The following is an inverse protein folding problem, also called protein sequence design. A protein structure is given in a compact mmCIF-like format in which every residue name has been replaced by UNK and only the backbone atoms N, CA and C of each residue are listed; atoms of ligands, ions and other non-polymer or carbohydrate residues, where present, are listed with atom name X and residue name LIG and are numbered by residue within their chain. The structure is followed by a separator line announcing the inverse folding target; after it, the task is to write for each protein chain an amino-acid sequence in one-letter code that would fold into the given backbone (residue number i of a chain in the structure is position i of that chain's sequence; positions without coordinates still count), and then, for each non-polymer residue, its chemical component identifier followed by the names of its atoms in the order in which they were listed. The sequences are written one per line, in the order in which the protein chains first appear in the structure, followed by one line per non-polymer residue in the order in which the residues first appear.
data_IF_462730397611
#
_entry.id   IF_462730397611
#
_cell.length_a   1.000
_cell.length_b   1.000
_cell.length_c   1.000
_cell.angle_alpha   90.00
_cell.angle_beta   90.00
_cell.angle_gamma   90.00
#
_symmetry.space_group_name_H-M   'P 1'
#
loop_
_entity.id
_entity.type
_entity.pdbx_description
1 polymer ?
#
# COMPACT_ATOMS: atom_id res chain seq x y z
N UNK A 1 -9.61 -18.20 14.17
CA UNK A 1 -10.12 -17.67 13.16
C UNK A 1 -11.39 -17.01 13.50
N UNK A 2 -11.58 -15.42 13.04
CA UNK A 2 -12.85 -14.94 12.78
C UNK A 2 -13.26 -14.76 11.68
N UNK A 3 -14.01 -15.57 10.96
CA UNK A 3 -14.96 -15.31 9.49
C UNK A 3 -15.90 -13.99 9.93
N UNK A 4 -16.37 -12.90 9.68
CA UNK A 4 -17.49 -11.87 9.28
C UNK A 4 -17.96 -12.39 8.36
N UNK A 5 -19.05 -12.75 7.98
CA UNK A 5 -20.25 -13.30 6.91
C UNK A 5 -21.59 -12.03 6.82
N UNK A 6 -21.19 -11.59 5.83
CA UNK A 6 -22.63 -10.58 5.50
C UNK A 6 -23.26 -11.18 4.03
N UNK A 7 -25.08 -10.34 3.73
CA UNK A 7 -24.65 -10.71 2.52
C UNK A 7 -24.85 -10.05 1.60
N UNK A 8 -24.44 -10.26 0.54
CA UNK A 8 -23.51 -9.45 -0.56
C UNK A 8 -25.24 -8.47 -1.42
N UNK A 9 -24.94 -7.52 -1.90
CA UNK A 9 -26.17 -7.05 -2.78
C UNK A 9 -26.48 -7.89 -3.96
N UNK A 10 -25.89 -8.78 -4.40
CA UNK A 10 -25.99 -9.46 -5.63
C UNK A 10 -26.67 -11.50 -4.96
N UNK A 11 -26.73 -11.06 -3.57
CA UNK A 11 -26.80 -12.69 -2.98
C UNK A 11 -25.91 -13.87 -2.65
N UNK A 12 -24.62 -13.20 -2.65
CA UNK A 12 -23.30 -13.63 -2.46
C UNK A 12 -23.15 -13.41 -1.00
N UNK A 13 -22.15 -14.49 -0.21
CA UNK A 13 -21.66 -14.40 1.15
C UNK A 13 -20.65 -13.21 1.07
N UNK A 14 -20.80 -12.00 1.17
CA UNK A 14 -19.64 -11.50 1.73
C UNK A 14 -18.48 -11.88 2.68
N UNK A 15 -17.32 -12.06 2.68
CA UNK A 15 -16.18 -12.90 3.63
C UNK A 15 -15.48 -11.64 3.84
N UNK A 16 -14.96 -11.36 5.16
CA UNK A 16 -13.51 -11.12 5.27
C UNK A 16 -12.91 -12.42 6.27
N UNK A 17 -11.89 -12.52 5.92
CA UNK A 17 -10.93 -13.98 6.82
C UNK A 17 -9.88 -13.21 6.53
N UNK A 18 -9.19 -13.39 7.99
CA UNK A 18 -7.98 -13.18 8.72
C UNK A 18 -7.04 -14.36 8.14
N UNK A 19 -6.23 -14.09 7.63
CA UNK A 19 -4.93 -14.95 7.13
C UNK A 19 -3.90 -14.70 7.85
N UNK A 20 -2.79 -16.35 8.04
CA UNK A 20 -1.57 -15.49 8.00
C UNK A 20 -0.44 -16.18 6.47
N UNK A 21 0.21 -15.63 6.32
CA UNK A 21 0.78 -16.38 4.34
C UNK A 21 1.99 -16.19 5.26
N UNK A 22 2.34 -17.33 4.75
CA UNK A 22 4.22 -18.30 4.83
C UNK A 22 4.81 -17.20 4.07
N UNK A 23 5.66 -16.59 4.60
CA UNK A 23 6.61 -15.64 3.82
C UNK A 23 8.36 -16.36 4.23
N UNK A 24 8.38 -17.67 4.62
CA UNK A 24 9.49 -18.61 5.35
C UNK A 24 10.45 -18.10 6.39
N UNK A 25 10.10 -16.67 6.06
CA UNK A 25 11.02 -16.46 7.87
C UNK A 25 10.21 -16.09 9.42
N UNK A 26 9.26 -15.32 8.98
CA UNK A 26 7.74 -15.19 9.37
C UNK A 26 6.73 -14.69 8.93
N UNK A 27 5.01 -14.97 9.72
CA UNK A 27 4.10 -15.05 8.96
C UNK A 27 3.02 -13.55 9.02
N UNK A 28 3.05 -13.60 7.62
CA UNK A 28 2.59 -12.27 7.20
C UNK A 28 0.76 -11.95 7.31
N UNK A 29 0.79 -10.97 8.22
CA UNK A 29 -1.15 -10.93 9.05
C UNK A 29 -1.87 -10.28 7.63
N UNK A 30 -3.01 -10.58 7.28
CA UNK A 30 -3.65 -10.47 6.33
C UNK A 30 -5.02 -10.32 6.56
N UNK A 31 -5.87 -9.57 5.93
CA UNK A 31 -7.08 -9.72 5.68
C UNK A 31 -7.76 -9.86 4.36
N UNK A 32 -8.42 -11.28 4.19
CA UNK A 32 -8.88 -11.32 2.47
C UNK A 32 -10.21 -10.95 2.54
N UNK A 33 -10.82 -10.09 1.65
CA UNK A 33 -12.34 -9.70 1.47
C UNK A 33 -12.53 -10.22 0.30
N UNK A 34 -13.59 -11.14 -0.26
CA UNK A 34 -14.25 -11.66 -0.96
C UNK A 34 -14.99 -11.94 -0.77
N UNK A 35 -16.51 -12.04 -1.92
CA UNK A 35 -17.76 -12.70 -1.96
C UNK A 35 -17.56 -14.54 -2.28
N UNK A 36 -18.11 -15.51 -1.45
CA UNK A 36 -18.48 -16.77 -1.93
C UNK A 36 -19.20 -16.79 -3.63
N UNK A 37 -18.66 -16.82 -4.40
CA UNK A 37 -19.32 -17.11 -5.97
C UNK A 37 -18.48 -18.12 -6.63
N UNK A 38 -19.39 -18.78 -7.79
CA UNK A 38 -18.58 -19.94 -8.35
C UNK A 38 -17.77 -18.84 -9.65
N UNK A 39 -17.19 -17.48 -9.58
CA UNK A 39 -16.81 -17.21 -10.28
C UNK A 39 -15.62 -16.74 -9.49
N UNK A 40 -14.53 -16.73 -10.70
CA UNK A 40 -13.23 -15.95 -10.30
C UNK A 40 -13.14 -14.52 -10.10
N UNK A 41 -13.28 -13.76 -9.24
CA UNK A 41 -12.91 -12.36 -8.42
C UNK A 41 -11.59 -11.51 -8.93
N UNK A 42 -11.67 -10.27 -9.79
CA UNK A 42 -10.55 -9.94 -10.05
C UNK A 42 -10.36 -8.98 -8.29
N UNK A 43 -9.19 -8.62 -7.87
CA UNK A 43 -8.50 -8.32 -6.75
C UNK A 43 -7.68 -7.44 -6.56
N UNK A 44 -7.37 -6.47 -5.66
CA UNK A 44 -6.76 -5.64 -5.18
C UNK A 44 -5.90 -5.80 -4.24
N UNK A 45 -4.61 -5.64 -4.35
CA UNK A 45 -3.62 -5.12 -3.36
C UNK A 45 -3.45 -4.26 -2.63
N UNK A 46 -3.46 -4.13 -0.86
CA UNK A 46 -3.63 -3.04 -0.61
C UNK A 46 -2.25 -2.05 0.41
N UNK A 47 -1.48 -1.87 0.11
CA UNK A 47 -0.18 -1.51 0.56
C UNK A 47 -0.10 -0.49 1.65
N UNK A 48 -0.07 -0.68 2.47
CA UNK A 48 0.07 0.47 3.90
C UNK A 48 1.08 1.84 3.90
N UNK A 49 1.25 2.44 4.45
CA UNK A 49 2.21 3.56 4.42
C UNK A 49 3.41 3.32 5.64
N UNK A 50 4.62 4.30 5.59
CA UNK A 50 5.61 4.25 6.57
C UNK A 50 5.06 3.44 8.35
N UNK A 51 4.76 2.50 8.74
CA UNK A 51 4.97 2.01 10.29
C UNK A 51 3.15 1.88 10.38
N UNK A 52 2.81 2.20 9.58
CA UNK A 52 1.37 1.70 9.50
C UNK A 52 1.00 0.52 9.76
N UNK A 53 -0.45 0.03 9.38
CA UNK A 53 -0.71 -1.28 9.24
C UNK A 53 -1.90 -1.61 8.22
N UNK A 54 -2.42 -3.03 8.35
CA UNK A 54 -3.03 -3.13 7.37
C UNK A 54 -4.71 -2.42 6.79
N UNK A 55 -5.00 -2.08 8.10
CA UNK A 55 -6.23 -0.88 8.09
C UNK A 55 -5.95 0.22 7.37
N UNK A 56 -5.07 0.49 7.49
CA UNK A 56 -4.25 2.31 7.23
C UNK A 56 -5.15 3.51 8.56
N UNK A 57 -4.79 4.28 8.02
CA UNK A 57 -5.10 5.53 8.97
C UNK A 57 -6.35 5.62 8.27
N UNK A 58 -7.33 5.96 10.09
CA UNK A 58 -8.99 6.37 9.62
C UNK A 58 -9.46 4.98 9.23
N UNK A 59 -8.82 3.98 9.01
CA UNK A 59 -9.50 2.82 8.54
C UNK A 59 -9.64 2.89 6.74
N UNK A 60 -9.04 3.58 6.14
CA UNK A 60 -9.05 4.05 4.71
C UNK A 60 -9.15 2.51 3.86
N UNK A 61 -8.37 1.46 4.17
CA UNK A 61 -8.61 0.64 3.83
C UNK A 61 -9.61 -0.54 3.84
N UNK A 62 -10.12 -0.16 5.03
CA UNK A 62 -11.28 -1.34 5.25
C UNK A 62 -12.45 -0.41 4.68
N UNK A 63 -12.82 0.69 4.72
CA UNK A 63 -13.79 1.34 4.18
C UNK A 63 -13.61 0.92 2.75
N UNK A 64 -12.65 1.34 1.78
CA UNK A 64 -11.79 0.61 0.44
C UNK A 64 -12.74 -0.79 0.20
N UNK A 65 -12.14 -1.87 1.04
CA UNK A 65 -12.27 -2.82 1.03
C UNK A 65 -14.04 -3.40 0.44
N UNK A 66 -14.48 -2.80 1.66
CA UNK A 66 -15.77 -2.85 1.22
C UNK A 66 -16.63 -2.26 0.03
N UNK A 67 -16.18 -1.29 -0.26
CA UNK A 67 -16.72 -0.70 -1.53
C UNK A 67 -16.32 -1.04 -2.37
N UNK A 68 -15.07 -2.02 -3.01
CA UNK A 68 -15.02 -2.69 -3.99
C UNK A 68 -15.40 -4.27 -3.92
N UNK A 69 -15.65 -4.78 -2.56
CA UNK A 69 -16.45 -5.89 -2.58
C UNK A 69 -17.99 -5.75 -3.45
N UNK A 70 -18.75 -4.53 -2.81
CA UNK A 70 -19.91 -4.31 -3.59
C UNK A 70 -20.48 -3.80 -4.70
N UNK A 71 -19.19 -3.78 -5.56
CA UNK A 71 -18.68 -3.75 -7.04
C UNK A 71 -18.31 -5.40 -7.50
N UNK A 72 -18.26 -6.45 -7.04
CA UNK A 72 -17.54 -7.64 -7.42
C UNK A 72 -15.89 -7.67 -6.89
N UNK A 73 -15.42 -7.08 -6.43
CA UNK A 73 -14.18 -6.84 -6.46
C UNK A 73 -13.27 -7.20 -5.38
N UNK A 74 -12.66 -8.17 -4.95
CA UNK A 74 -11.81 -8.69 -3.91
C UNK A 74 -11.02 -7.68 -3.32
N UNK A 75 -10.41 -7.73 -2.24
CA UNK A 75 -9.13 -6.85 -1.89
C UNK A 75 -8.45 -7.79 -1.09
N UNK A 76 -6.99 -7.34 -0.57
CA UNK A 76 -6.36 -8.04 0.40
C UNK A 76 -5.51 -6.75 0.81
N UNK A 77 -5.67 -6.77 2.34
CA UNK A 77 -4.89 -5.87 2.79
C UNK A 77 -4.06 -6.40 3.97
N UNK A 78 -2.58 -6.16 4.38
CA UNK A 78 -1.55 -6.92 4.83
C UNK A 78 -0.93 -6.28 5.62
N UNK A 79 -0.05 -6.61 6.66
CA UNK A 79 0.95 -5.96 7.38
C UNK A 79 2.20 -6.58 7.22
N UNK A 80 2.96 -5.43 6.85
CA UNK A 80 4.78 -5.67 6.73
C UNK A 80 5.60 -6.10 7.63
N UNK A 81 6.25 -6.65 7.96
CA UNK A 81 6.98 -7.33 8.83
C UNK A 81 7.44 -6.07 10.18
N UNK A 82 7.15 -6.30 11.47
CA UNK A 82 6.98 -5.32 12.34
C UNK A 82 6.01 -4.29 12.43
N UNK A 83 4.82 -4.63 11.51
CA UNK A 83 3.88 -3.70 11.62
C UNK A 83 2.43 -4.06 12.03
N UNK A 84 1.95 -3.36 12.26
CA UNK A 84 0.03 -3.96 13.06
C UNK A 84 0.34 -5.21 14.08
N UNK A 85 -0.18 -6.32 13.28
CA UNK A 85 -0.19 -7.27 13.96
C UNK A 85 0.70 -8.25 13.53
N UNK A 86 1.83 -7.85 12.56
CA UNK A 86 3.42 -8.73 12.85
C UNK A 86 3.99 -9.20 13.70
N UNK A 87 4.24 -10.10 13.95
CA UNK A 87 5.25 -10.98 15.02
C UNK A 87 6.99 -11.05 14.67
N UNK A 88 7.16 -10.36 13.42
CA UNK A 88 8.51 -10.15 13.10
C UNK A 88 8.65 -9.33 14.07
N UNK A 89 10.51 -8.95 13.88
CA UNK A 89 11.33 -8.47 14.88
C UNK A 89 11.35 -6.39 13.93
N UNK A 90 10.90 -5.54 14.24
CA UNK A 90 11.06 -4.33 13.74
C UNK A 90 12.05 -3.70 13.34
N UNK A 91 12.93 -3.91 14.45
CA UNK A 91 14.68 -3.88 13.71
C UNK A 91 14.78 -4.28 12.80
N UNK A 92 14.67 -5.50 12.06
CA UNK A 92 14.77 -5.91 10.95
C UNK A 92 13.74 -5.17 9.52
N UNK A 93 12.65 -5.16 10.29
CA UNK A 93 11.73 -3.69 8.86
C UNK A 93 12.64 -3.30 7.68
N UNK A 94 12.71 -3.61 6.65
CA UNK A 94 13.41 -2.80 5.19
C UNK A 94 12.52 -2.69 4.39
N UNK A 95 12.95 -1.76 3.32
CA UNK A 95 11.99 -1.50 2.22
C UNK A 95 12.04 -2.47 0.94
N UNK A 96 13.25 -3.13 1.01
CA UNK A 96 13.25 -4.19 -0.32
C UNK A 96 12.53 -5.72 0.67
N UNK A 97 12.07 -5.39 1.89
CA UNK A 97 11.27 -6.65 2.60
C UNK A 97 10.01 -6.53 2.42
N UNK A 98 9.32 -5.03 2.35
CA UNK A 98 8.31 -4.95 2.47
C UNK A 98 7.72 -5.15 0.79
N UNK A 99 8.63 -4.75 -0.22
CA UNK A 99 8.54 -5.35 -1.66
C UNK A 99 8.55 -7.12 -1.71
N UNK A 100 9.52 -7.26 -0.42
CA UNK A 100 9.50 -9.20 -1.01
C UNK A 100 7.63 -9.43 -0.35
N UNK A 101 7.39 -9.02 0.73
CA UNK A 101 5.99 -9.14 1.59
C UNK A 101 5.12 -9.36 0.38
N UNK A 102 5.13 -7.69 -0.37
CA UNK A 102 4.09 -7.33 -1.57
C UNK A 102 4.09 -8.68 -2.16
N UNK A 103 5.45 -9.12 -2.62
CA UNK A 103 5.54 -9.94 -3.91
C UNK A 103 4.77 -11.06 -3.53
N UNK A 104 4.96 -12.02 -2.02
CA UNK A 104 4.67 -13.26 -1.49
C UNK A 104 2.94 -12.83 -1.32
N UNK A 105 2.45 -11.97 -1.28
CA UNK A 105 1.00 -12.05 -0.77
C UNK A 105 0.67 -11.94 -2.44
N UNK A 106 1.04 -11.44 -3.54
CA UNK A 106 0.34 -11.75 -5.11
C UNK A 106 0.81 -13.04 -5.40
N UNK A 107 1.72 -13.90 -4.57
CA UNK A 107 1.99 -14.94 -5.23
C UNK A 107 1.15 -15.91 -4.31
N UNK A 108 0.55 -15.97 -3.37
CA UNK A 108 -0.43 -16.31 -2.46
C UNK A 108 -1.88 -16.08 -2.98
N UNK A 109 -2.27 -15.59 -3.75
CA UNK A 109 -3.61 -14.55 -3.93
C UNK A 109 -3.70 -15.50 -5.51
N UNK A 110 -2.31 -15.76 -6.15
CA UNK A 110 -2.69 -16.64 -7.34
C UNK A 110 -2.27 -17.94 -7.09
N UNK A 111 -2.75 -18.50 -6.13
CA UNK A 111 -2.91 -19.68 -5.51
C UNK A 111 -4.21 -20.14 -5.12
N UNK A 112 -5.19 -19.22 -4.72
CA UNK A 112 -6.79 -18.85 -4.55
C UNK A 112 -7.43 -19.19 -5.37
N UNK A 113 -8.17 -20.18 -5.45
CA UNK A 113 -9.31 -20.60 -6.59
C UNK A 113 -9.95 -19.58 -6.92
N UNK A 114 -10.57 -18.93 -6.05
CA UNK A 114 -11.42 -17.48 -6.15
C UNK A 114 -11.11 -16.26 -6.84
N UNK A 115 -9.76 -16.38 -6.99
CA UNK A 115 -9.06 -15.08 -7.68
C UNK A 115 -8.60 -15.16 -9.04
N UNK A 116 -9.02 -14.10 -9.92
CA UNK A 116 -8.53 -14.28 -11.06
C UNK A 116 -6.92 -13.75 -11.43
N UNK A 117 -5.87 -14.54 -11.17
CA UNK A 117 -4.59 -14.52 -11.22
C UNK A 117 -4.16 -13.20 -12.78
N UNK A 118 -4.79 -13.19 -13.10
CA UNK A 118 -5.00 -12.01 -14.30
C UNK A 118 -5.66 -10.59 -14.29
N UNK A 119 -6.39 -10.63 -13.56
CA UNK A 119 -7.34 -9.32 -13.17
C UNK A 119 -6.74 -8.92 -11.45
N UNK A 120 -5.47 -8.96 -11.67
CA UNK A 120 -5.02 -8.24 -10.12
C UNK A 120 -4.61 -6.82 -10.06
N UNK A 121 -4.96 -6.24 -9.30
CA UNK A 121 -4.57 -4.38 -9.30
C UNK A 121 -3.83 -4.30 -7.86
N UNK A 122 -3.03 -3.45 -7.78
CA UNK A 122 -2.06 -2.89 -6.75
C UNK A 122 -2.61 -1.30 -6.36
N UNK A 123 -2.73 -1.19 -5.15
CA UNK A 123 -2.73 0.40 -4.39
C UNK A 123 -1.87 0.32 -3.15
N UNK A 124 -1.14 1.89 -3.41
CA UNK A 124 -0.25 1.78 -2.49
C UNK A 124 -0.68 3.23 -1.92
N UNK A 125 -0.33 3.08 -0.23
CA UNK A 125 -0.95 4.69 -0.07
C UNK A 125 0.57 5.41 0.68
N UNK A 126 1.47 6.66 0.56
CA UNK A 126 2.38 6.77 1.00
C UNK A 126 3.59 6.15 0.57
N UNK A 127 4.08 5.75 1.45
CA UNK A 127 5.32 4.53 1.17
C UNK A 127 4.71 3.56 0.51
N UNK A 128 3.90 2.95 0.65
CA UNK A 128 3.22 1.11 0.11
C UNK A 128 2.92 1.97 -1.67
N UNK A 129 2.93 3.13 -2.17
CA UNK A 129 3.29 3.69 -3.37
C UNK A 129 4.46 3.35 -3.95
N UNK A 130 5.88 3.45 -2.79
CA UNK A 130 6.53 3.74 -3.48
C UNK A 130 7.56 1.87 -3.66
N UNK A 131 6.83 0.97 -2.65
CA UNK A 131 6.91 -0.39 -3.01
C UNK A 131 6.16 -1.09 -3.89
N UNK A 132 4.81 -0.13 -4.47
CA UNK A 132 4.51 -0.43 -5.48
C UNK A 132 4.72 -0.68 -6.81
N UNK A 133 5.40 0.62 -6.62
CA UNK A 133 6.29 1.04 -7.94
C UNK A 133 7.52 -0.06 -7.91
N UNK A 134 8.56 -0.42 -6.97
CA UNK A 134 9.07 -1.14 -6.42
C UNK A 134 8.96 -2.56 -7.33
N UNK A 135 7.96 -2.77 -6.84
CA UNK A 135 7.33 -4.08 -7.28
C UNK A 135 7.48 -4.15 -8.75
N UNK A 136 6.63 -3.51 -9.17
CA UNK A 136 6.12 -3.37 -11.15
C UNK A 136 6.95 -3.59 -11.96
N UNK A 137 8.62 -3.07 -11.43
CA UNK A 137 9.75 -3.83 -11.68
C UNK A 137 9.58 -5.41 -12.80
N UNK A 138 9.49 -6.11 -11.73
CA UNK A 138 9.52 -7.30 -12.00
C UNK A 138 8.20 -8.24 -11.76
N UNK A 139 7.14 -7.80 -11.34
CA UNK A 139 5.93 -8.21 -11.58
C UNK A 139 4.95 -7.87 -12.37
N UNK A 140 4.61 -9.05 -13.65
CA UNK A 140 4.01 -8.99 -14.04
C UNK A 140 3.20 -10.20 -14.51
N UNK A 141 1.71 -10.35 -14.08
CA UNK A 141 0.80 -9.12 -14.68
C UNK A 141 -0.11 -8.36 -13.57
N UNK A 142 0.14 -7.28 -13.30
CA UNK A 142 -0.23 -6.57 -12.64
C UNK A 142 -0.90 -5.51 -13.71
N UNK A 143 -2.64 -5.37 -13.66
CA UNK A 143 -3.60 -5.00 -14.49
C UNK A 143 -3.91 -3.16 -14.38
N UNK A 144 -3.49 -3.10 -12.89
CA UNK A 144 -3.55 -1.76 -13.01
C UNK A 144 -3.26 -1.27 -11.66
N UNK A 145 -2.12 -0.15 -11.39
CA UNK A 145 -1.89 0.50 -10.06
C UNK A 145 -2.39 1.93 -10.50
N UNK A 146 -2.33 2.19 -8.52
CA UNK A 146 -2.78 3.42 -8.30
C UNK A 146 -2.30 3.53 -6.99
N UNK A 147 -2.03 4.92 -6.60
CA UNK A 147 -1.24 5.92 -5.83
C UNK A 147 -1.96 6.76 -5.43
N UNK A 148 -1.90 6.65 -3.92
CA UNK A 148 -2.39 7.29 -2.80
C UNK A 148 -1.64 8.06 -1.85
N UNK A 149 -1.77 9.78 -2.60
CA UNK A 149 -0.26 10.58 -1.50
C UNK A 149 0.93 10.01 -1.71
N UNK A 150 1.79 9.31 -2.95
CA UNK A 150 2.68 8.63 -2.54
C UNK A 150 3.72 9.33 -3.71
N UNK A 151 5.02 9.07 -3.49
CA UNK A 151 6.32 9.66 -4.24
C UNK A 151 7.18 8.22 -4.70
N UNK A 152 7.29 7.88 -6.27
CA UNK A 152 7.86 7.03 -6.78
C UNK A 152 9.44 7.62 -7.39
N UNK A 153 10.05 8.44 -6.75
CA UNK A 153 11.47 8.88 -7.09
C UNK A 153 12.36 7.77 -6.80
N UNK A 154 13.60 8.03 -7.17
CA UNK A 154 14.98 6.93 -7.13
C UNK A 154 15.41 7.98 -6.12
N UNK A 155 15.91 7.24 -5.34
CA UNK A 155 16.91 7.61 -4.29
C UNK A 155 16.27 7.78 -2.86
N UNK A 156 16.77 9.02 -1.92
CA UNK A 156 16.20 9.22 -0.63
C UNK A 156 14.58 10.04 -0.62
N UNK A 157 15.01 11.26 -1.85
CA UNK A 157 13.77 11.88 -1.81
C UNK A 157 13.06 12.05 -0.85
N UNK A 158 11.61 12.21 -0.49
CA UNK A 158 10.72 13.13 0.60
C UNK A 158 11.53 12.41 2.16
N UNK A 159 12.17 11.31 1.96
CA UNK A 159 12.76 10.70 3.65
C UNK A 159 14.02 11.98 3.75
N UNK A 160 14.41 12.57 3.30
CA UNK A 160 15.94 13.15 3.08
C UNK A 160 16.42 13.59 4.59
N UNK A 161 14.90 13.95 5.20
CA UNK A 161 14.72 14.76 6.80
C UNK A 161 15.34 13.40 7.86
N UNK A 162 14.44 12.10 7.42
CA UNK A 162 15.05 10.83 8.06
C UNK A 162 16.51 10.82 8.16
N UNK A 163 16.65 10.92 7.10
CA UNK A 163 18.18 10.19 6.51
C UNK A 163 19.30 11.38 7.30
N UNK A 164 18.58 12.68 7.60
CA UNK A 164 19.99 13.73 8.00
C UNK A 164 19.75 13.57 9.40
N UNK A 165 18.57 13.14 9.77
CA UNK A 165 18.52 13.34 11.46
C UNK A 165 18.59 11.66 12.19
N UNK A 166 18.70 10.45 11.43
CA UNK A 166 18.20 9.32 12.25
C UNK A 166 19.19 8.59 11.85
N UNK A 167 19.85 8.50 10.17
CA UNK A 167 20.62 7.54 9.87
C UNK A 167 21.78 7.41 10.39
N UNK A 168 22.70 8.42 11.14
CA UNK A 168 23.94 8.04 11.66
C UNK A 168 23.35 7.33 13.16
N UNK A 169 22.38 7.48 13.81
CA UNK A 169 21.79 6.00 14.45
C UNK A 169 21.76 5.01 14.13
N UNK A 170 21.40 4.99 13.21
CA UNK A 170 21.14 3.24 12.23
C UNK A 170 22.71 2.74 12.01
N UNK A 171 23.52 3.92 11.41
CA UNK A 171 24.93 2.96 11.56
C UNK A 171 25.34 2.25 12.46
N UNK A 172 25.43 3.46 13.62
CA UNK A 172 25.87 3.03 15.11
C UNK A 172 25.07 1.80 15.47
N UNK A 173 23.74 1.54 15.57
CA UNK A 173 22.79 0.74 16.28
C UNK A 173 22.85 -0.94 15.74
N UNK A 174 22.70 -0.62 14.02
CA UNK A 174 21.76 -1.25 13.12
C UNK A 174 20.38 -1.16 12.91
N UNK A 175 19.56 0.05 13.40
CA UNK A 175 18.46 0.87 13.60
C UNK A 175 18.51 2.08 14.38
N UNK A 176 17.45 3.03 14.09
CA UNK A 176 17.20 4.18 14.25
C UNK A 176 15.55 4.11 15.05
N UNK A 177 15.07 5.06 16.31
CA UNK A 177 14.19 5.20 16.83
C UNK A 177 13.48 6.17 16.49
N UNK A 178 12.68 6.05 15.67
CA UNK A 178 11.57 7.64 14.99
C UNK A 178 10.56 7.67 16.22
N UNK A 179 10.67 8.93 16.07
CA UNK A 179 9.19 9.18 17.22
C UNK A 179 8.10 9.37 15.95
N UNK A 180 6.59 8.75 16.59
CA UNK A 180 5.81 8.99 16.07
C UNK A 180 5.07 9.86 16.66
N UNK A 181 3.92 10.55 16.74
CA UNK A 181 2.73 11.04 17.35
C UNK A 181 1.57 10.23 17.65
N UNK A 182 1.21 9.45 16.47
CA UNK A 182 0.43 8.58 16.46
C UNK A 182 0.54 6.76 16.89
N UNK A 183 1.55 6.69 17.12
CA UNK A 183 1.58 5.23 17.38
C UNK A 183 3.08 5.07 18.23
N UNK A 184 3.63 3.94 18.98
CA UNK A 184 5.03 3.99 19.77
C UNK A 184 6.23 4.04 18.37
N UNK A 185 7.13 4.84 18.91
CA UNK A 185 8.32 4.87 18.44
C UNK A 185 8.15 3.89 17.05
N UNK A 186 8.91 4.48 15.48
CA UNK A 186 9.13 3.26 14.64
C UNK A 186 10.64 2.85 14.66
N UNK A 187 11.17 1.67 14.63
CA UNK A 187 11.85 0.99 14.34
C UNK A 187 12.76 1.15 13.12
N UNK A 188 13.33 1.82 12.77
CA UNK A 188 13.91 1.39 10.90
C UNK A 188 15.22 0.58 11.14
N UNK A 189 15.49 -0.11 10.53
CA UNK A 189 16.92 -0.92 10.46
C UNK A 189 18.05 -0.12 9.52
N UNK A 190 18.95 -0.11 9.54
CA UNK A 190 20.32 0.59 8.94
C UNK A 190 19.56 0.17 7.43
N UNK A 191 19.03 -1.49 7.05
CA UNK A 191 18.70 -1.97 5.67
C UNK A 191 17.47 -1.24 5.35
N UNK A 192 16.76 -0.53 5.69
CA UNK A 192 15.82 0.07 5.54
C UNK A 192 16.23 1.56 5.02
N UNK A 193 17.13 2.15 5.52
CA UNK A 193 17.39 3.65 4.75
C UNK A 193 18.77 3.08 3.76
N UNK A 194 19.61 2.21 3.55
CA UNK A 194 20.30 1.54 2.56
C UNK A 194 19.13 1.64 1.51
N UNK A 195 18.34 0.76 1.63
CA UNK A 195 17.60 0.25 0.70
C UNK A 195 16.79 1.69 -0.15
N UNK A 196 16.42 2.17 1.06
CA UNK A 196 15.53 3.93 0.12
C UNK A 196 16.13 4.37 -0.72
N UNK A 197 17.76 4.84 -0.25
CA UNK A 197 18.59 5.08 -1.03
C UNK A 197 19.39 4.59 -2.34
N UNK A 198 18.99 3.04 -2.34
CA UNK A 198 19.93 2.16 -3.40
C UNK A 198 18.41 2.14 -4.33
N UNK A 199 17.09 2.12 -4.06
CA UNK A 199 16.20 1.59 -4.52
C UNK A 199 16.14 2.75 -5.73
N UNK A 200 15.29 1.98 -7.13
CA UNK A 200 14.60 2.99 -8.42
C UNK A 200 13.34 2.61 -8.54
N UNK A 201 12.42 3.10 -7.42
CA UNK A 201 10.83 2.52 -8.08
C UNK A 201 10.64 3.79 -9.43
N UNK A 202 10.67 4.69 -9.72
CA UNK A 202 10.39 5.64 -10.75
C UNK A 202 10.97 4.45 -12.26
N UNK A 203 11.72 3.82 -11.92
CA UNK A 203 12.20 2.97 -13.35
C UNK A 203 11.17 2.00 -13.38
N UNK A 204 10.27 1.39 -12.47
CA UNK A 204 9.42 0.26 -12.26
C UNK A 204 8.01 0.89 -13.20
N UNK A 205 7.78 2.59 -12.53
CA UNK A 205 6.57 3.39 -12.86
C UNK A 205 7.02 3.54 -14.71
N UNK A 206 7.73 4.08 -14.88
CA UNK A 206 8.31 4.48 -16.33
C UNK A 206 8.15 2.99 -17.84
N UNK A 207 8.53 1.37 -16.87
CA UNK A 207 8.34 0.08 -17.38
C UNK A 207 7.09 -0.57 -17.44
N UNK A 208 6.39 0.10 -16.45
CA UNK A 208 4.97 -0.46 -16.57
C UNK A 208 4.52 -0.31 -17.79
N UNK A 209 3.54 -1.08 -17.98
CA UNK A 209 2.63 -0.63 -19.50
C UNK A 209 1.21 -0.62 -18.86
N UNK A 210 0.52 -1.02 -17.71
CA UNK A 210 -0.51 -0.72 -17.39
C UNK A 210 -1.08 0.45 -16.71
N UNK A 211 -2.05 0.95 -16.79
CA UNK A 211 -2.60 2.62 -16.51
C UNK A 211 -2.33 2.60 -15.08
N UNK A 212 -1.92 4.09 -14.39
CA UNK A 212 -1.93 4.14 -13.22
C UNK A 212 -2.51 5.47 -12.92
N UNK A 213 -2.84 5.29 -11.43
CA UNK A 213 -4.36 6.79 -11.31
C UNK A 213 -3.43 6.99 -10.26
N UNK A 214 -2.64 8.19 -10.03
CA UNK A 214 -2.58 8.85 -8.58
C UNK A 214 -3.08 10.02 -8.16
N UNK A 215 -3.46 9.60 -6.91
CA UNK A 215 -4.41 10.89 -6.13
C UNK A 215 -3.25 11.17 -4.94
N UNK A 216 -3.69 12.91 -4.85
CA UNK A 216 -2.88 13.70 -3.96
C UNK A 216 -3.63 14.79 -3.46
N UNK A 217 -3.61 14.78 -2.05
CA UNK A 217 -4.19 15.92 -1.93
C UNK A 217 -3.23 17.72 -1.80
N UNK A 218 -3.92 18.35 -2.23
CA UNK A 218 -3.43 20.08 -2.39
C UNK A 218 -2.94 20.44 -1.22
N UNK A 219 -3.19 20.28 -0.14
CA UNK A 219 -2.51 20.56 0.68
C UNK A 219 -1.38 19.28 1.92
N UNK A 220 -0.79 18.56 0.79
CA UNK A 220 0.13 17.59 1.18
C UNK A 220 1.59 18.09 1.51
N UNK A 221 1.85 18.43 2.79
CA UNK A 221 3.23 19.11 2.79
C UNK A 221 4.26 18.06 3.30
N UNK A 222 3.72 16.14 3.48
CA UNK A 222 4.75 15.28 3.47
C UNK A 222 4.98 15.04 2.36
N UNK A 223 4.05 14.49 1.52
CA UNK A 223 4.15 14.22 -0.07
C UNK A 223 3.27 14.93 -1.17
N UNK A 224 4.65 16.29 -1.24
CA UNK A 224 3.85 17.30 -2.26
C UNK A 224 3.15 16.69 -3.39
N UNK A 225 1.54 17.39 -4.00
CA UNK A 225 1.12 16.98 -4.58
C UNK A 225 1.87 16.88 -5.99
N UNK A 226 3.16 17.32 -6.27
CA UNK A 226 4.06 17.33 -7.81
C UNK A 226 4.09 15.86 -7.87
N UNK A 227 4.24 14.96 -6.86
CA UNK A 227 5.10 13.97 -7.04
C UNK A 227 3.71 12.77 -7.63
N UNK A 228 2.92 12.72 -7.46
CA UNK A 228 1.68 12.52 -8.13
C UNK A 228 1.46 12.89 -9.59
N UNK A 229 1.72 14.17 -9.89
CA UNK A 229 2.28 14.47 -11.20
C UNK A 229 3.12 13.87 -11.85
N UNK A 230 4.22 13.41 -11.46
CA UNK A 230 5.68 13.11 -11.75
C UNK A 230 5.25 11.13 -11.82
N UNK A 231 4.57 10.54 -11.32
CA UNK A 231 4.05 9.39 -11.63
C UNK A 231 3.56 9.33 -12.96
N UNK A 232 2.31 9.89 -13.09
CA UNK A 232 1.41 10.30 -14.40
C UNK A 232 2.65 10.37 -14.86
N UNK A 233 3.13 11.44 -15.29
CA UNK A 233 4.10 11.80 -16.75
C UNK A 233 5.23 10.97 -16.85
N UNK A 234 5.77 10.04 -15.94
CA UNK A 234 6.53 9.29 -16.30
C UNK A 234 5.57 7.79 -16.65
N UNK A 235 4.49 7.54 -16.77
CA UNK A 235 3.78 6.60 -17.12
C UNK A 235 3.93 6.47 -18.50
N UNK A 236 4.16 5.34 -19.48
CA UNK A 236 4.17 5.07 -20.26
C UNK A 236 2.39 4.64 -21.16
N UNK A 237 1.22 4.81 -20.38
CA UNK A 237 -0.03 4.29 -20.58
C UNK A 237 -0.90 5.30 -20.49
N UNK A 238 -1.30 5.84 -21.99
CA UNK A 238 -2.56 7.08 -21.74
C UNK A 238 -3.61 7.48 -21.10
N UNK A 239 -4.08 6.14 -20.39
CA UNK A 239 -4.76 6.27 -19.84
C UNK A 239 -4.78 6.27 -18.17
N UNK A 240 -3.86 6.81 -18.30
CA UNK A 240 -2.83 6.99 -16.64
C UNK A 240 -3.44 8.63 -16.04
N UNK A 241 -3.88 8.51 -15.08
CA UNK A 241 -4.54 10.03 -14.47
C UNK A 241 -3.67 10.39 -13.42
N UNK A 242 -4.18 11.75 -13.39
CA UNK A 242 -3.84 12.62 -11.48
C UNK A 242 -5.16 13.08 -11.30
N UNK A 243 -5.61 12.50 -9.68
CA UNK A 243 -5.96 13.89 -9.22
C UNK A 243 -6.00 14.44 -8.26
N UNK A 244 -5.67 15.57 -8.10
CA UNK A 244 -5.60 16.16 -7.14
C UNK A 244 -7.11 16.35 -6.31
N UNK A 245 -6.65 16.34 -5.23
CA UNK A 245 -8.22 16.57 -4.23
C UNK A 245 -7.85 17.40 -3.00
N UNK A 246 -8.59 18.59 -3.59
CA UNK A 246 -9.17 20.12 -2.66
C UNK A 246 -9.16 20.17 -1.61
N UNK A 247 -8.22 20.96 -0.87
CA UNK A 247 -8.02 21.35 1.01
C UNK A 247 -8.38 19.83 1.57
N UNK A 248 -7.07 18.83 0.96
CA UNK A 248 -6.91 17.66 1.39
C UNK A 248 -5.31 17.32 1.72
N UNK A 249 -5.43 17.04 2.98
CA UNK A 249 -3.54 16.74 3.53
C UNK A 249 -3.02 15.37 3.42
N UNK A 250 -2.49 14.83 3.78
CA UNK A 250 -1.80 13.24 3.52
C UNK A 250 -2.17 12.46 3.44
N UNK A 251 -3.28 12.40 4.49
CA UNK A 251 -4.00 11.65 5.01
C UNK A 251 -5.26 11.42 4.63
N UNK A 252 -5.70 12.34 3.81
CA UNK A 252 -7.41 13.22 3.30
C UNK A 252 -8.50 13.11 4.20
N UNK A 253 -7.32 14.08 5.26
CA UNK A 253 -8.26 14.51 6.47
C UNK A 253 -8.81 13.80 7.17
N UNK A 254 -8.45 12.43 7.41
CA UNK A 254 -9.83 11.35 8.01
C UNK A 254 -9.62 11.37 9.35
N UNK A 255 -8.48 12.47 9.91
CA UNK A 255 -7.88 12.44 11.57
C UNK A 255 -8.77 13.51 11.55
N UNK A 256 -9.13 14.90 10.53
CA UNK A 256 -10.17 16.14 11.19
C UNK A 256 -11.27 16.14 11.27
N UNK A 257 -12.34 15.97 12.42
CA UNK A 257 -13.65 16.24 12.17
C UNK A 257 -14.35 16.66 11.19
N UNK A 258 -15.17 16.30 10.61
CA UNK A 258 -15.79 17.09 9.58
C UNK A 258 -15.28 17.44 8.36
N UNK A 259 -14.06 16.40 8.14
CA UNK A 259 -13.20 17.46 7.01
C UNK A 259 -12.96 16.32 6.32
N UNK A 260 -13.06 14.98 6.78
CA UNK A 260 -12.50 13.49 5.73
C UNK A 260 -13.41 13.57 4.48
N UNK A 261 -11.91 13.40 3.72
CA UNK A 261 -11.73 13.32 2.03
C UNK A 261 -11.95 11.60 2.01
N UNK A 262 -12.41 10.99 2.85
CA UNK A 262 -12.09 9.55 2.64
C UNK A 262 -12.84 8.81 1.16
N UNK A 263 -14.51 9.27 1.73
CA UNK A 263 -15.23 9.25 0.56
C UNK A 263 -14.98 9.57 -0.59
N UNK A 264 -14.45 10.63 -0.87
CA UNK A 264 -14.57 11.24 -2.24
C UNK A 264 -12.95 10.58 -3.18
N UNK A 265 -12.01 10.39 -2.43
CA UNK A 265 -11.15 9.12 -2.54
C UNK A 265 -11.37 8.07 -3.22
N UNK A 266 -12.13 7.38 -1.95
CA UNK A 266 -12.47 5.97 -2.50
C UNK A 266 -13.28 6.24 -3.57
N UNK A 267 -14.66 7.07 -3.78
CA UNK A 267 -15.76 7.21 -5.19
C UNK A 267 -14.38 7.65 -6.52
N UNK A 268 -13.31 8.13 -6.30
CA UNK A 268 -12.49 8.60 -7.41
C UNK A 268 -11.64 7.51 -7.75
N UNK A 269 -11.38 6.31 -6.69
CA UNK A 269 -10.80 5.33 -6.75
C UNK A 269 -11.46 3.90 -7.88
N UNK A 270 -12.87 4.03 -7.15
CA UNK A 270 -13.58 2.99 -8.10
C UNK A 270 -14.19 3.48 -9.69
#
# INVERSE_FOLDING_TARGET
MKKIRTIGIDGGVDMEKSIAIDNKEYTIPAIFSYSEKNEKMPTVILCHGTGSQKNEVGNLFVELSRKLLNIGIASIRFDYAGCGDSKADQTKLSFCGEVNDTKTVYQYLCTQEIVDCNNIGILGFSQGARVMAELLKDVSPIRFAISWSGACHNGIGVFKGWFDEYYQEALENGYAKIPMFWREDLLLSKKWFDDIRDTTPMVGIQRYAGPILAIAGDEDELVPYHHAKEIVENSKNNKSKVVIVPNSNHTFNVLIPNASKANDVIEITL
#
